data_IF_603028727417
#
_entry.id   IF_603028727417
#
_cell.length_a   1.000
_cell.length_b   1.000
_cell.length_c   1.000
_cell.angle_alpha   90.00
_cell.angle_beta   90.00
_cell.angle_gamma   90.00
#
_symmetry.space_group_name_H-M   'P 1'
#
loop_
_entity.id
_entity.type
_entity.pdbx_description
1 polymer ?
#
# COMPACT_ATOMS: atom_id res chain seq x y z
N UNK A 1 14.72 28.08 -18.58
CA UNK A 1 14.65 27.16 -19.18
C UNK A 1 15.04 25.61 -18.72
N UNK A 2 14.66 24.95 -17.75
CA UNK A 2 15.46 23.99 -17.85
C UNK A 2 15.17 22.78 -18.53
N UNK A 3 16.27 22.09 -19.40
CA UNK A 3 16.15 20.71 -19.94
C UNK A 3 15.58 19.96 -20.14
N UNK A 4 15.01 19.72 -21.23
CA UNK A 4 14.01 18.41 -21.02
C UNK A 4 14.80 16.60 -20.48
N UNK A 5 14.46 16.60 -19.31
CA UNK A 5 15.20 15.43 -18.78
C UNK A 5 14.97 14.27 -19.08
N UNK A 6 14.04 14.51 -19.29
CA UNK A 6 12.83 12.69 -19.31
C UNK A 6 13.78 12.22 -20.83
N UNK A 7 13.43 12.95 -22.42
CA UNK A 7 13.94 12.12 -23.30
C UNK A 7 15.13 12.43 -23.49
N UNK A 8 16.43 13.25 -22.76
CA UNK A 8 17.61 13.65 -22.53
C UNK A 8 18.37 12.29 -22.14
N UNK A 9 17.96 11.91 -21.22
CA UNK A 9 17.99 10.72 -20.44
C UNK A 9 17.39 9.15 -20.63
N UNK A 10 16.86 9.44 -21.42
CA UNK A 10 15.80 7.96 -21.85
C UNK A 10 14.72 7.62 -21.14
N UNK A 11 14.31 8.42 -20.12
CA UNK A 11 13.27 7.90 -19.09
C UNK A 11 11.91 7.81 -19.42
N UNK A 12 11.28 6.75 -19.23
CA UNK A 12 10.04 6.22 -19.42
C UNK A 12 8.89 6.71 -18.20
N UNK A 13 7.82 7.67 -18.11
CA UNK A 13 6.75 7.37 -16.98
C UNK A 13 5.71 6.54 -17.62
N UNK A 14 5.45 5.42 -16.50
CA UNK A 14 4.73 4.44 -16.46
C UNK A 14 3.74 4.43 -15.77
N UNK A 15 2.47 4.23 -16.06
CA UNK A 15 1.42 4.46 -15.08
C UNK A 15 1.20 2.61 -14.50
N UNK A 16 0.96 2.89 -13.64
CA UNK A 16 0.30 1.08 -13.08
C UNK A 16 -0.96 1.38 -12.20
N UNK A 17 -1.90 0.10 -12.41
CA UNK A 17 -3.47 0.28 -11.80
C UNK A 17 -3.59 -1.20 -11.31
N UNK A 18 -3.05 -1.12 -10.15
CA UNK A 18 -2.62 -2.59 -9.32
C UNK A 18 -1.72 -3.66 -10.06
N UNK A 19 -1.97 -4.86 -9.63
CA UNK A 19 -1.01 -5.99 -10.15
C UNK A 19 -2.34 -6.85 -10.70
N UNK A 20 -1.70 -7.94 -11.40
CA UNK A 20 -2.65 -9.38 -11.79
C UNK A 20 -2.76 -10.43 -10.84
N UNK A 21 -3.65 -11.09 -10.77
CA UNK A 21 -3.85 -12.24 -9.52
C UNK A 21 -2.57 -13.28 -9.66
N UNK A 22 -2.07 -12.99 -10.84
CA UNK A 22 -0.52 -14.19 -10.51
C UNK A 22 0.34 -13.07 -10.18
N UNK A 23 0.62 -11.52 -10.05
CA UNK A 23 1.62 -11.05 -9.22
C UNK A 23 1.25 -11.30 -8.08
N UNK A 24 -0.05 -11.17 -7.23
CA UNK A 24 -0.70 -11.02 -6.35
C UNK A 24 0.25 -12.66 -6.01
N UNK A 25 0.09 -13.91 -6.66
CA UNK A 25 0.37 -15.13 -5.65
C UNK A 25 2.11 -14.90 -5.55
N UNK A 26 2.65 -14.45 -7.23
CA UNK A 26 3.98 -14.22 -6.82
C UNK A 26 4.35 -13.71 -5.12
N UNK A 27 3.55 -12.38 -4.93
CA UNK A 27 4.00 -11.25 -3.86
C UNK A 27 3.81 -12.27 -2.81
N UNK A 28 2.87 -13.04 -2.72
CA UNK A 28 2.18 -14.02 -1.20
C UNK A 28 3.90 -15.12 -1.19
N UNK A 29 4.02 -15.42 -2.67
CA UNK A 29 4.99 -16.52 -2.10
C UNK A 29 6.16 -15.69 -1.05
N UNK A 30 6.48 -14.24 -1.61
CA UNK A 30 7.87 -13.90 -1.32
C UNK A 30 7.23 -13.36 0.17
N UNK A 31 6.14 -13.37 0.64
CA UNK A 31 6.15 -12.81 2.00
C UNK A 31 6.13 -14.29 2.59
N UNK A 32 5.89 -15.32 2.49
CA UNK A 32 5.74 -16.48 2.84
C UNK A 32 7.49 -17.07 3.17
N UNK A 33 7.70 -16.78 2.46
CA UNK A 33 9.01 -16.74 2.27
C UNK A 33 9.94 -16.05 3.53
N UNK A 34 9.37 -14.74 3.87
CA UNK A 34 9.84 -13.79 4.73
C UNK A 34 10.68 -12.54 4.01
N UNK A 35 10.49 -12.53 2.71
CA UNK A 35 11.69 -11.79 2.14
C UNK A 35 10.97 -9.76 1.92
N UNK A 36 9.77 -10.25 2.57
CA UNK A 36 8.75 -8.63 2.55
C UNK A 36 9.08 -8.45 4.15
N UNK A 37 9.31 -7.31 4.55
CA UNK A 37 9.40 -6.76 5.75
C UNK A 37 7.33 -6.33 5.97
N UNK A 38 7.48 -6.69 7.29
CA UNK A 38 5.51 -6.84 7.68
C UNK A 38 5.79 -4.85 8.18
N UNK A 39 4.10 -4.64 7.62
CA UNK A 39 4.27 -3.14 7.63
C UNK A 39 3.53 -2.82 9.65
N UNK A 40 3.56 -2.11 9.83
CA UNK A 40 2.61 -1.93 11.13
C UNK A 40 1.11 -1.93 10.98
N UNK A 41 0.14 -2.77 11.65
CA UNK A 41 -1.19 -2.94 11.43
C UNK A 41 -1.95 -2.75 12.76
N UNK A 42 -2.73 -1.95 12.66
CA UNK A 42 -3.85 -1.50 14.01
C UNK A 42 -4.93 -2.50 13.77
N UNK A 43 -5.39 -2.93 14.91
CA UNK A 43 -6.58 -4.05 15.00
C UNK A 43 -7.57 -3.47 15.63
N UNK A 44 -8.85 -2.84 14.92
CA UNK A 44 -9.89 -2.14 15.58
C UNK A 44 -11.50 -2.92 15.33
N UNK A 45 -11.87 -3.06 16.45
CA UNK A 45 -13.34 -3.50 16.22
C UNK A 45 -13.95 -3.00 15.21
N UNK A 46 -14.86 -3.85 14.17
CA UNK A 46 -15.62 -2.97 12.91
C UNK A 46 -16.62 -2.17 13.62
N UNK A 47 -17.15 -2.63 14.66
CA UNK A 47 -18.07 -1.29 14.87
C UNK A 47 -17.44 0.25 14.81
N UNK A 48 -16.06 0.62 14.76
CA UNK A 48 -15.68 1.31 15.01
C UNK A 48 -15.11 2.21 13.29
N UNK A 49 -15.86 1.71 12.44
CA UNK A 49 -15.17 1.17 10.89
C UNK A 49 -15.23 3.06 10.66
N UNK A 50 -15.93 3.64 10.92
CA UNK A 50 -16.42 5.10 10.89
C UNK A 50 -15.35 6.15 11.57
N UNK A 51 -15.23 5.83 12.81
CA UNK A 51 -13.93 6.41 13.25
C UNK A 51 -12.20 6.43 12.75
N UNK A 52 -12.42 5.07 12.76
CA UNK A 52 -11.32 4.51 11.61
C UNK A 52 -11.21 5.31 10.78
N UNK A 53 -11.68 5.42 9.29
CA UNK A 53 -11.94 6.38 8.13
C UNK A 53 -11.54 7.56 8.89
N UNK A 54 -12.22 8.28 9.81
CA UNK A 54 -11.84 9.80 10.34
C UNK A 54 -10.53 9.71 10.56
N UNK A 55 -9.97 8.91 11.51
CA UNK A 55 -8.34 9.08 11.43
C UNK A 55 -7.62 8.39 10.58
N UNK A 56 -8.12 7.81 9.71
CA UNK A 56 -7.20 8.17 8.74
C UNK A 56 -6.93 8.96 7.78
N UNK A 57 -7.65 9.29 7.57
CA UNK A 57 -8.22 11.41 7.07
C UNK A 57 -7.74 11.62 7.55
N UNK A 58 -7.37 12.00 8.93
CA UNK A 58 -6.64 12.85 10.37
C UNK A 58 -5.19 12.32 10.26
N UNK A 59 -4.60 11.50 9.19
CA UNK A 59 -3.66 10.55 9.79
C UNK A 59 -2.58 10.21 10.87
N UNK A 60 -3.55 10.20 11.87
CA UNK A 60 -3.44 9.86 13.05
C UNK A 60 -3.03 7.89 13.36
N UNK A 61 -3.25 7.63 11.80
CA UNK A 61 -3.21 5.53 11.64
C UNK A 61 -1.37 5.58 11.42
N UNK A 62 -0.79 4.90 11.54
CA UNK A 62 0.68 4.70 10.70
C UNK A 62 0.50 3.10 10.19
N UNK A 63 0.84 3.26 9.54
CA UNK A 63 0.46 2.21 8.43
C UNK A 63 -0.96 1.39 7.86
N UNK A 64 -1.40 0.49 8.49
CA UNK A 64 -2.95 0.08 8.01
C UNK A 64 -3.46 -0.23 9.69
N UNK A 65 -4.83 0.05 9.61
CA UNK A 65 -5.77 -1.07 9.92
C UNK A 65 -6.44 -1.56 9.84
N UNK A 66 -6.82 -2.81 10.11
CA UNK A 66 -7.23 -4.35 10.01
C UNK A 66 -8.82 -4.16 11.16
N UNK A 67 -10.22 -3.97 10.02
CA UNK A 67 -11.52 -4.48 11.12
C UNK A 67 -11.52 -5.68 11.53
N UNK A 68 -11.79 -5.63 12.44
CA UNK A 68 -12.11 -7.30 13.01
C UNK A 68 -13.22 -7.39 13.81
N UNK A 69 -14.22 -8.68 13.06
CA UNK A 69 -15.56 -8.96 14.11
C UNK A 69 -14.69 -10.07 14.81
N UNK A 70 -15.62 -9.99 15.93
CA UNK A 70 -15.59 -10.88 17.07
C UNK A 70 -16.68 -12.11 16.54
#
# INVERSE_FOLDING_TARGET
>A
MPLPLIPIMERQVQGSYTGSPADMDELMELIRLGKVDPIPVEKRPASQANETLEDLKNGKIIGRAALIHD
#
